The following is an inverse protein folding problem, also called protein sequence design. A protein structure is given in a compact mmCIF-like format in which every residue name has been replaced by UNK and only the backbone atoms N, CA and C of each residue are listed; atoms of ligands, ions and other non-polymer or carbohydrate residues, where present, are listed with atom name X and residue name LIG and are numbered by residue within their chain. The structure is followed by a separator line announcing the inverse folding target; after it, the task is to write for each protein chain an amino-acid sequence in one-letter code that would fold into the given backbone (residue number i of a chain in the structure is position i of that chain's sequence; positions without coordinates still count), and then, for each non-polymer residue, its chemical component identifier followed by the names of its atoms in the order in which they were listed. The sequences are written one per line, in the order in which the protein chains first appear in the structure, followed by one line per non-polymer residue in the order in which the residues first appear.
data_IF_117322396972
#
_entry.id   IF_117322396972
#
_cell.length_a   1.000
_cell.length_b   1.000
_cell.length_c   1.000
_cell.angle_alpha   90.00
_cell.angle_beta   90.00
_cell.angle_gamma   90.00
#
_symmetry.space_group_name_H-M   'P 1'
#
loop_
_entity.id
_entity.type
_entity.pdbx_description
1 polymer ?
#
# COMPACT_ATOMS: atom_id res chain seq x y z
N UNK A 1 -10.30 0.56 26.61
CA UNK A 1 -10.58 1.46 25.78
C UNK A 1 -10.09 1.92 24.89
N UNK A 2 -10.36 1.71 23.46
CA UNK A 2 -9.10 2.31 22.68
C UNK A 2 -9.26 3.45 22.69
N UNK A 3 -7.62 4.19 22.72
CA UNK A 3 -7.19 5.61 23.12
C UNK A 3 -6.20 6.04 22.40
N UNK A 4 -6.05 7.21 22.24
CA UNK A 4 -5.34 7.78 21.34
C UNK A 4 -3.92 7.41 22.26
N UNK A 5 -2.71 7.16 21.42
CA UNK A 5 -1.41 6.69 22.21
C UNK A 5 -0.85 8.13 22.20
N UNK A 6 -1.07 9.34 21.78
CA UNK A 6 -0.44 10.72 21.75
C UNK A 6 -1.50 11.46 23.02
N UNK A 7 -2.71 11.16 22.95
CA UNK A 7 -3.43 12.57 23.90
C UNK A 7 -4.37 12.00 24.64
N UNK A 8 -4.32 10.12 24.67
CA UNK A 8 -5.03 9.73 25.52
C UNK A 8 -6.77 10.00 25.42
N UNK A 9 -7.29 10.54 24.49
CA UNK A 9 -8.12 10.49 23.63
C UNK A 9 -9.19 9.09 23.25
N UNK A 10 -10.61 8.91 23.55
CA UNK A 10 -11.50 8.10 22.95
C UNK A 10 -11.63 7.91 21.34
N UNK A 11 -10.90 6.70 20.75
CA UNK A 11 -10.64 6.34 19.26
C UNK A 11 -12.56 5.56 18.76
N UNK A 12 -12.76 5.85 17.72
CA UNK A 12 -13.46 4.71 17.16
C UNK A 12 -12.88 4.47 15.82
N UNK A 13 -13.48 3.13 15.27
CA UNK A 13 -13.48 2.65 14.08
C UNK A 13 -14.39 3.40 12.97
N UNK A 14 -13.73 3.44 11.81
CA UNK A 14 -14.76 3.71 10.68
C UNK A 14 -15.33 2.81 9.87
N UNK A 15 -16.55 2.99 9.76
CA UNK A 15 -17.86 2.03 9.03
C UNK A 15 -17.11 1.03 7.86
N UNK A 16 -16.67 2.12 7.03
CA UNK A 16 -15.74 1.69 5.77
C UNK A 16 -14.53 1.04 5.69
N UNK A 17 -13.73 1.58 6.84
CA UNK A 17 -12.53 0.68 7.50
C UNK A 17 -12.92 -0.49 7.91
N UNK A 18 -13.88 -1.34 8.20
CA UNK A 18 -14.68 -2.64 8.45
C UNK A 18 -15.40 -3.43 7.39
N UNK A 19 -15.89 -2.65 6.19
CA UNK A 19 -15.95 -3.48 5.25
C UNK A 19 -15.46 -4.13 4.58
N UNK A 20 -15.57 -5.36 4.82
CA UNK A 20 -14.13 -6.12 4.23
C UNK A 20 -14.99 -6.48 2.61
N UNK A 21 -15.88 -6.49 2.74
CA UNK A 21 -16.16 -6.94 0.81
C UNK A 21 -16.09 -5.71 0.08
N UNK A 22 -15.72 -4.84 0.41
CA UNK A 22 -15.81 -3.69 -0.52
C UNK A 22 -14.10 -3.54 -0.36
N UNK A 23 -13.44 -3.80 0.66
CA UNK A 23 -11.67 -3.85 0.73
C UNK A 23 -11.23 -5.24 -0.58
N UNK A 24 -12.28 -6.20 -0.04
CA UNK A 24 -11.48 -7.47 -0.93
C UNK A 24 -12.01 -7.13 -2.27
N UNK A 25 -12.64 -6.04 -2.83
CA UNK A 25 -13.10 -5.65 -4.37
C UNK A 25 -12.11 -4.99 -4.54
N UNK A 26 -11.33 -4.11 -4.02
CA UNK A 26 -10.31 -3.28 -4.54
C UNK A 26 -8.75 -4.45 -4.55
N UNK A 27 -8.60 -5.16 -3.48
CA UNK A 27 -7.81 -6.04 -3.52
C UNK A 27 -7.89 -6.89 -4.92
N UNK A 28 -9.00 -7.57 -5.52
CA UNK A 28 -8.93 -8.43 -6.22
C UNK A 28 -8.67 -7.70 -7.87
N UNK A 29 -8.70 -6.50 -7.90
CA UNK A 29 -8.18 -5.41 -9.12
C UNK A 29 -6.86 -5.58 -8.81
N UNK A 30 -6.47 -4.81 -7.59
CA UNK A 30 -5.02 -4.47 -7.65
C UNK A 30 -4.22 -5.85 -7.27
N UNK A 31 -4.49 -6.65 -6.95
CA UNK A 31 -3.60 -8.20 -7.48
C UNK A 31 -4.09 -9.01 -8.39
N UNK A 32 -4.64 -9.04 -9.37
CA UNK A 32 -5.22 -9.65 -10.55
C UNK A 32 -3.95 -9.27 -11.93
N UNK A 33 -3.22 -10.22 -11.84
CA UNK A 33 -2.10 -10.26 -12.63
C UNK A 33 -2.28 -10.96 -14.24
N UNK A 34 -3.28 -10.84 -14.74
CA UNK A 34 -3.81 -11.08 -15.85
C UNK A 34 -4.72 -9.85 -16.62
N UNK A 35 -5.73 -8.99 -16.15
CA UNK A 35 -6.09 -7.19 -16.51
C UNK A 35 -6.00 -6.70 -15.68
N UNK A 36 -5.64 -6.56 -14.14
CA UNK A 36 -5.54 -5.74 -12.56
C UNK A 36 -4.73 -5.06 -13.05
N UNK A 37 -4.24 -4.30 -11.77
CA UNK A 37 -3.12 -3.16 -11.33
C UNK A 37 -1.98 -4.28 -11.35
N UNK A 38 -1.67 -5.02 -10.60
CA UNK A 38 0.11 -5.72 -10.91
C UNK A 38 0.16 -6.76 -12.36
N UNK A 39 -0.84 -6.96 -13.71
CA UNK A 39 -1.04 -6.99 -14.60
C UNK A 39 -0.30 -5.23 -15.23
N UNK A 40 -0.54 -4.73 -15.31
CA UNK A 40 0.06 -3.19 -15.43
C UNK A 40 1.33 -3.10 -15.01
N UNK A 41 1.49 -2.88 -13.30
CA UNK A 41 3.05 -3.01 -13.19
C UNK A 41 3.92 -3.88 -13.70
N UNK A 42 3.74 -5.53 -14.12
CA UNK A 42 4.36 -6.25 -14.99
C UNK A 42 4.68 -5.98 -16.03
N UNK A 43 3.77 -5.14 -16.86
CA UNK A 43 4.27 -4.52 -17.90
C UNK A 43 5.08 -3.92 -18.23
N UNK A 44 5.09 -2.53 -17.07
CA UNK A 44 6.21 -1.31 -17.06
C UNK A 44 7.50 -2.52 -16.63
N UNK A 45 7.62 -3.23 -15.51
CA UNK A 45 8.86 -4.62 -15.48
C UNK A 45 9.55 -4.86 -16.53
N UNK A 46 9.10 -4.83 -17.76
CA UNK A 46 9.35 -5.54 -19.16
C UNK A 46 9.92 -4.47 -20.08
N UNK A 47 9.86 -3.39 -19.55
CA UNK A 47 10.16 -2.25 -20.38
C UNK A 47 11.46 -1.67 -20.15
N UNK A 48 11.53 -0.38 -20.93
CA UNK A 48 13.51 0.40 -20.21
C UNK A 48 12.77 1.20 -19.46
N UNK A 49 11.90 1.44 -18.96
CA UNK A 49 11.64 1.93 -17.37
C UNK A 49 11.76 1.62 -16.42
N UNK A 50 12.19 2.22 -15.79
CA UNK A 50 13.05 2.63 -14.25
C UNK A 50 11.64 2.12 -13.35
N UNK A 51 11.48 1.07 -12.77
CA UNK A 51 10.50 0.23 -12.14
C UNK A 51 11.63 -0.24 -10.70
N UNK A 52 10.98 0.95 -9.44
CA UNK A 52 11.77 0.29 -7.97
C UNK A 52 10.58 -0.40 -7.35
N UNK A 53 11.09 -1.82 -6.73
CA UNK A 53 10.41 -2.34 -6.03
C UNK A 53 10.56 -2.18 -4.32
N UNK A 54 9.62 -1.55 -3.31
CA UNK A 54 9.97 -1.21 -1.78
C UNK A 54 9.39 -1.57 -1.35
N UNK A 55 9.95 -2.29 -0.10
CA UNK A 55 9.29 -3.43 1.10
C UNK A 55 8.13 -2.04 1.68
N UNK A 56 6.81 -2.17 1.50
CA UNK A 56 5.67 -1.35 2.78
C UNK A 56 5.59 -2.23 4.05
N UNK A 57 6.28 -2.95 4.24
CA UNK A 57 6.26 -4.12 5.74
C UNK A 57 6.83 -2.71 6.64
N UNK A 58 7.92 -2.33 6.39
CA UNK A 58 9.21 -1.28 7.53
C UNK A 58 8.37 -0.10 7.92
N UNK A 59 9.39 0.20 8.68
CA UNK A 59 8.51 1.70 9.13
C UNK A 59 9.03 2.89 8.10
N UNK A 60 7.81 3.76 8.26
CA UNK A 60 8.02 4.84 6.77
C UNK A 60 9.01 5.68 7.04
N UNK A 61 10.28 5.73 7.83
CA UNK A 61 11.65 6.46 7.96
C UNK A 61 12.07 5.56 6.40
N UNK A 62 12.31 4.38 6.91
CA UNK A 62 12.69 3.17 6.50
C UNK A 62 12.50 2.99 4.48
N UNK A 63 11.11 3.17 4.80
CA UNK A 63 10.35 3.41 3.25
C UNK A 63 10.67 4.29 2.55
N UNK A 64 11.36 5.60 3.26
CA UNK A 64 11.26 6.89 2.61
C UNK A 64 13.02 6.79 2.37
N UNK A 65 13.47 6.71 2.98
CA UNK A 65 15.15 6.28 2.88
C UNK A 65 14.89 5.12 1.23
N UNK A 66 14.58 4.13 1.12
CA UNK A 66 15.12 3.30 0.32
C UNK A 66 13.95 3.55 -0.98
N UNK A 67 13.11 4.36 -0.80
CA UNK A 67 12.24 5.39 -2.27
C UNK A 67 13.43 6.70 -2.57
N UNK A 68 13.94 7.32 -2.13
CA UNK A 68 15.30 8.50 -2.05
C UNK A 68 16.62 7.88 -2.86
N UNK A 69 17.48 6.98 -2.05
CA UNK A 69 18.06 5.58 -2.68
C UNK A 69 18.18 5.79 -4.34
N UNK A 70 16.65 5.19 -5.03
CA UNK A 70 16.60 5.19 -5.87
C UNK A 70 16.34 6.07 -7.20
N UNK A 71 16.01 7.46 -6.35
CA UNK A 71 16.10 8.68 -7.39
C UNK A 71 17.16 9.45 -7.52
N UNK A 72 18.35 9.15 -7.17
CA UNK A 72 19.84 9.59 -7.39
C UNK A 72 20.28 9.02 -8.48
#
# INVERSE_FOLDING_TARGET
KLVCRVCGGELSARADDQDEDAINKRHDIYYDTETGTMAAVNYFKKTDSKVISVDGSVGIKEVTASILAELD
#
